data_IF_174461431400
#
_entry.id   IF_174461431400
#
_cell.length_a   1.000
_cell.length_b   1.000
_cell.length_c   1.000
_cell.angle_alpha   90.00
_cell.angle_beta   90.00
_cell.angle_gamma   90.00
#
_symmetry.space_group_name_H-M   'P 1'
#
loop_
_entity.id
_entity.type
_entity.pdbx_description
1 polymer ?
#
# COMPACT_ATOMS: atom_id res chain seq x y z
N UNK A 1 -6.21 8.05 3.84
CA UNK A 1 -5.85 7.30 4.56
C UNK A 1 -4.68 8.35 4.73
N UNK A 2 -3.98 8.62 6.17
CA UNK A 2 -2.80 9.12 6.26
C UNK A 2 -1.45 8.13 5.83
N UNK A 3 -0.98 9.01 5.12
CA UNK A 3 0.49 8.07 5.10
C UNK A 3 1.78 9.35 5.68
N UNK A 4 2.87 8.84 6.59
CA UNK A 4 3.85 9.50 6.69
C UNK A 4 4.89 8.68 6.66
N UNK A 5 6.13 9.09 6.15
CA UNK A 5 7.57 8.58 5.98
C UNK A 5 8.35 9.26 6.61
N UNK A 6 9.35 8.67 7.13
CA UNK A 6 10.54 9.26 7.52
C UNK A 6 12.33 8.38 7.00
N UNK A 7 12.91 9.26 6.57
CA UNK A 7 14.38 9.04 6.24
C UNK A 7 14.89 9.83 6.56
N UNK A 8 15.66 8.20 7.69
CA UNK A 8 17.04 8.90 8.29
C UNK A 8 18.29 8.61 7.73
N UNK A 9 18.86 9.38 7.39
CA UNK A 9 20.19 9.22 6.39
C UNK A 9 21.71 9.06 7.51
N UNK A 10 21.74 8.13 8.51
CA UNK A 10 22.75 7.74 9.22
C UNK A 10 24.64 7.12 8.87
N UNK A 11 24.50 6.87 7.37
CA UNK A 11 24.58 6.73 6.75
C UNK A 11 26.15 7.25 6.15
N UNK A 12 27.34 7.22 4.87
CA UNK A 12 27.91 8.25 4.33
C UNK A 12 27.78 8.26 3.37
N UNK A 13 26.71 7.39 2.77
CA UNK A 13 26.27 7.73 1.11
C UNK A 13 24.74 8.54 0.95
N UNK A 14 24.70 9.29 -0.41
CA UNK A 14 23.70 10.25 -0.36
C UNK A 14 22.73 9.22 -1.24
N UNK A 15 21.60 9.60 -0.09
CA UNK A 15 20.07 9.19 -0.82
C UNK A 15 19.61 10.01 -2.11
N UNK A 16 19.31 9.55 -3.33
CA UNK A 16 19.73 10.51 -4.58
C UNK A 16 18.00 10.83 -4.77
N UNK A 17 17.46 9.49 -4.19
CA UNK A 17 15.69 9.68 -4.27
C UNK A 17 15.35 8.73 -3.42
N UNK A 18 14.16 9.23 -3.37
CA UNK A 18 13.15 8.27 -2.84
C UNK A 18 11.67 8.28 -3.49
N UNK A 19 10.85 7.09 -3.78
CA UNK A 19 9.30 6.93 -4.15
C UNK A 19 8.64 6.22 -3.50
N UNK A 20 7.54 6.66 -2.92
CA UNK A 20 7.07 6.04 -2.58
C UNK A 20 5.38 5.75 -3.12
N UNK A 21 5.02 4.82 -3.11
CA UNK A 21 3.84 4.54 -4.13
C UNK A 21 2.76 3.75 -3.38
N UNK A 22 1.58 3.96 -3.50
CA UNK A 22 0.39 3.40 -3.44
C UNK A 22 -0.16 2.50 -4.34
N UNK A 23 -0.30 1.27 -4.26
CA UNK A 23 -0.65 0.35 -5.58
C UNK A 23 -1.89 -0.36 -5.62
N UNK A 24 -2.54 -1.04 -6.21
CA UNK A 24 -3.83 -1.76 -6.27
C UNK A 24 -2.87 -2.59 -7.47
N UNK A 25 -3.03 -4.26 -6.84
CA UNK A 25 -2.34 -5.34 -7.30
C UNK A 25 -3.99 -6.04 -7.67
N UNK A 26 -4.21 -6.78 -9.00
CA UNK A 26 -5.11 -7.28 -9.14
C UNK A 26 -4.83 -8.79 -9.96
N UNK A 27 -4.72 -9.68 -8.96
CA UNK A 27 -4.35 -11.27 -9.55
C UNK A 27 -5.28 -11.77 -9.90
N UNK A 28 -5.33 -12.04 -11.05
CA UNK A 28 -6.44 -13.23 -11.33
C UNK A 28 -5.68 -14.84 -12.04
N UNK A 29 -6.83 -15.92 -11.47
CA UNK A 29 -5.99 -16.77 -11.12
C UNK A 29 -6.81 -18.04 -12.39
N UNK A 30 -6.45 -18.63 -13.35
CA UNK A 30 -6.80 -19.32 -13.76
C UNK A 30 -6.09 -20.80 -14.05
N UNK A 31 -6.49 -21.86 -13.40
CA UNK A 31 -5.84 -22.76 -12.98
C UNK A 31 -4.71 -23.02 -12.14
N UNK A 32 -3.49 -23.00 -13.17
CA UNK A 32 -2.20 -23.05 -12.53
C UNK A 32 -1.32 -21.58 -12.83
N UNK A 33 -2.21 -20.99 -14.47
CA UNK A 33 -1.49 -19.50 -14.21
C UNK A 33 -2.20 -18.70 -13.82
N UNK A 34 -1.56 -17.57 -13.66
CA UNK A 34 -1.78 -16.19 -12.65
C UNK A 34 -0.96 -14.92 -13.95
N UNK A 35 -1.88 -13.76 -13.79
CA UNK A 35 -1.82 -12.60 -14.77
C UNK A 35 -2.14 -11.66 -13.18
N UNK A 36 -1.27 -11.10 -13.38
CA UNK A 36 -1.38 -9.64 -12.60
C UNK A 36 -1.40 -8.18 -12.87
N UNK A 37 -2.15 -7.60 -12.94
CA UNK A 37 -2.32 -6.22 -13.44
C UNK A 37 -2.16 -5.26 -12.22
N UNK A 38 -1.41 -3.67 -12.49
CA UNK A 38 -1.40 -3.09 -11.31
C UNK A 38 -1.85 -2.12 -11.86
N UNK A 39 -2.24 -1.15 -10.83
CA UNK A 39 -2.60 0.34 -10.89
C UNK A 39 -2.23 1.02 -9.83
N UNK A 40 -1.68 2.22 -10.51
CA UNK A 40 -0.98 3.24 -9.54
C UNK A 40 -1.98 4.12 -8.98
N UNK A 41 -2.31 4.36 -7.19
CA UNK A 41 -3.33 4.79 -6.66
C UNK A 41 -2.38 6.13 -6.48
N UNK A 42 -1.15 6.65 -5.75
CA UNK A 42 -0.71 7.71 -5.27
C UNK A 42 0.78 7.48 -5.43
N UNK A 43 1.37 8.47 -5.20
CA UNK A 43 3.39 8.60 -5.68
C UNK A 43 3.55 9.58 -4.74
N UNK A 44 4.36 9.85 -3.55
CA UNK A 44 5.36 10.94 -3.50
C UNK A 44 6.56 10.36 -4.00
N UNK A 45 7.49 11.39 -4.49
CA UNK A 45 8.63 11.68 -4.77
C UNK A 45 9.50 12.53 -3.89
N UNK A 46 10.38 11.85 -2.95
CA UNK A 46 10.99 12.82 -2.41
C UNK A 46 12.43 13.44 -2.72
N UNK A 47 13.04 14.16 -1.97
CA UNK A 47 13.83 14.68 -2.12
C UNK A 47 15.28 14.27 -1.93
N UNK A 48 16.24 14.71 -2.17
CA UNK A 48 18.06 13.62 -2.41
C UNK A 48 18.42 14.74 -0.40
N UNK A 49 18.37 13.06 -0.25
CA UNK A 49 19.06 13.23 1.53
C UNK A 49 20.35 12.94 1.82
N UNK A 50 21.14 13.71 2.07
CA UNK A 50 22.82 13.66 2.73
C UNK A 50 23.22 12.89 3.47
N UNK A 51 24.34 12.35 3.54
CA UNK A 51 25.02 11.89 5.11
C UNK A 51 24.42 12.82 6.19
N UNK A 52 23.85 11.96 6.94
CA UNK A 52 23.80 12.86 8.44
C UNK A 52 22.57 12.94 8.36
N UNK A 53 21.75 13.60 7.49
CA UNK A 53 20.42 14.04 7.02
C UNK A 53 19.11 13.37 7.30
N UNK A 54 17.84 14.07 7.37
CA UNK A 54 16.80 13.13 7.46
C UNK A 54 15.59 13.92 6.31
N UNK A 55 14.58 13.21 5.90
CA UNK A 55 13.56 13.74 4.73
C UNK A 55 12.51 13.26 5.89
N UNK A 56 11.39 13.49 5.65
CA UNK A 56 10.38 13.71 6.07
C UNK A 56 9.02 13.97 4.36
N UNK A 57 7.93 12.66 4.47
CA UNK A 57 7.36 12.77 3.96
C UNK A 57 5.96 12.48 4.13
N UNK A 58 4.87 13.38 3.52
CA UNK A 58 3.41 12.96 4.08
C UNK A 58 2.52 13.51 3.14
N UNK A 59 1.58 12.68 2.93
CA UNK A 59 -0.19 13.18 2.23
C UNK A 59 -0.91 12.19 2.66
N UNK A 60 -2.27 12.44 2.35
CA UNK A 60 -3.70 12.23 2.70
C UNK A 60 -3.86 11.32 1.24
N UNK A 61 -3.95 10.07 1.17
CA UNK A 61 -4.32 9.12 0.18
C UNK A 61 -5.80 8.48 0.34
N UNK A 62 -6.76 9.02 -0.89
CA UNK A 62 -7.94 8.08 -1.00
C UNK A 62 -7.95 7.11 -0.73
N UNK A 63 -8.92 6.27 -0.20
CA UNK A 63 -9.24 4.97 -0.13
C UNK A 63 -9.69 4.39 -1.50
N UNK A 64 -9.50 4.12 -2.16
CA UNK A 64 -10.13 3.44 -3.74
C UNK A 64 -11.55 2.83 -3.43
N UNK A 65 -12.56 2.63 -4.03
CA UNK A 65 -13.98 1.81 -3.95
C UNK A 65 -13.56 0.26 -3.78
N UNK A 66 -14.50 -0.28 -2.97
CA UNK A 66 -13.72 -1.68 -2.91
C UNK A 66 -14.88 -2.75 -4.09
N UNK A 67 -13.97 -3.28 -5.22
CA UNK A 67 -14.74 -4.62 -5.78
C UNK A 67 -15.38 -5.46 -4.99
N UNK A 68 -16.74 -6.17 -5.18
CA UNK A 68 -17.48 -7.23 -4.72
C UNK A 68 -16.43 -8.56 -4.89
N UNK A 69 -15.45 -8.20 -3.78
CA UNK A 69 -14.88 -9.35 -3.85
C UNK A 69 -14.63 -10.60 -2.91
N UNK A 70 -15.73 -10.96 -2.45
CA UNK A 70 -15.56 -12.13 -1.39
C UNK A 70 -15.26 -13.10 -1.91
N UNK A 71 -14.26 -13.98 -1.07
CA UNK A 71 -13.93 -15.14 -1.45
C UNK A 71 -14.98 -15.90 -0.94
N UNK A 72 -16.12 -15.84 -0.77
CA UNK A 72 -17.18 -16.79 -0.50
C UNK A 72 -17.56 -16.41 -2.31
N UNK A 73 -17.48 -16.12 -3.04
CA UNK A 73 -18.21 -14.98 -3.96
C UNK A 73 -17.15 -15.65 -5.36
N UNK A 74 -15.75 -15.55 -5.09
CA UNK A 74 -15.02 -15.74 -6.30
C UNK A 74 -13.81 -16.49 -6.09
N UNK A 75 -12.95 -17.24 -6.78
CA UNK A 75 -11.53 -18.10 -6.46
C UNK A 75 -10.65 -17.61 -7.74
N UNK A 76 -11.20 -16.96 -8.67
CA UNK A 76 -10.24 -16.42 -10.12
C UNK A 76 -9.60 -15.16 -9.39
N UNK A 77 -10.36 -14.38 -8.59
CA UNK A 77 -9.57 -12.84 -8.46
C UNK A 77 -9.50 -12.57 -7.26
N UNK A 78 -8.21 -12.07 -7.31
CA UNK A 78 -7.43 -11.30 -5.87
C UNK A 78 -7.30 -9.87 -6.14
N UNK A 79 -7.46 -9.62 -4.91
CA UNK A 79 -6.95 -8.31 -5.02
C UNK A 79 -6.00 -7.98 -3.40
N UNK A 80 -4.94 -7.16 -3.89
CA UNK A 80 -3.84 -6.74 -2.79
C UNK A 80 -3.59 -5.22 -3.15
N UNK A 81 -3.39 -4.32 -2.20
CA UNK A 81 -3.09 -3.59 -1.95
C UNK A 81 -1.77 -3.21 -1.09
N UNK A 82 -0.77 -2.78 -1.40
CA UNK A 82 0.66 -2.59 -1.48
C UNK A 82 1.17 -0.97 -0.95
N UNK A 83 1.69 -0.44 -0.34
CA UNK A 83 2.81 0.75 -0.27
C UNK A 83 4.62 0.53 -0.81
N UNK A 84 4.71 0.88 -1.31
CA UNK A 84 6.26 0.37 -2.08
C UNK A 84 6.80 1.39 -1.99
N UNK A 85 8.27 1.40 -1.42
CA UNK A 85 8.99 2.32 -0.90
C UNK A 85 10.42 2.00 -1.48
N UNK A 86 11.09 2.68 -2.42
CA UNK A 86 11.69 2.52 -3.24
C UNK A 86 12.74 4.14 -2.75
N UNK A 87 13.91 3.51 -2.21
CA UNK A 87 15.17 4.35 -2.01
C UNK A 87 16.66 4.24 -3.27
N UNK A 88 17.34 4.84 -3.57
CA UNK A 88 18.18 4.92 -4.45
C UNK A 88 19.03 5.73 -3.72
N UNK A 89 20.34 5.00 -3.54
CA UNK A 89 21.47 5.60 -2.95
C UNK A 89 23.00 5.63 -3.66
N UNK A 90 23.62 6.62 -3.61
CA UNK A 90 24.75 6.70 -4.19
C UNK A 90 25.84 6.60 -3.22
N UNK A 91 27.01 5.82 -3.33
CA UNK A 91 27.58 5.69 -2.28
C UNK A 91 29.17 6.84 -2.54
N UNK A 92 30.22 6.90 -1.81
CA UNK A 92 31.58 7.79 -2.30
C UNK A 92 32.49 7.04 -3.24
N UNK A 93 32.21 6.08 -3.48
CA UNK A 93 32.92 4.97 -4.66
C UNK A 93 32.15 5.07 -6.01
N UNK A 94 31.09 5.94 -6.12
CA UNK A 94 29.96 5.85 -6.93
C UNK A 94 29.38 4.49 -6.82
N UNK A 95 29.20 3.39 -6.33
CA UNK A 95 28.10 2.60 -6.38
C UNK A 95 26.97 3.00 -5.88
N UNK A 96 25.75 2.68 -7.01
CA UNK A 96 24.79 2.84 -6.60
C UNK A 96 23.68 1.49 -6.06
N UNK A 97 23.13 1.85 -4.91
CA UNK A 97 22.12 1.07 -4.44
C UNK A 97 21.20 1.78 -4.46
N UNK A 98 20.24 0.35 -4.66
CA UNK A 98 18.38 0.45 -4.53
C UNK A 98 17.82 -0.82 -2.98
N UNK A 99 17.16 0.82 -2.31
CA UNK A 99 16.54 -0.52 -1.50
C UNK A 99 15.19 0.00 -1.77
N UNK A 100 14.36 -1.63 -1.21
CA UNK A 100 12.65 -1.65 -1.65
C UNK A 100 12.31 -1.96 -0.70
N UNK A 101 11.30 -1.57 0.05
CA UNK A 101 10.23 -2.06 0.89
C UNK A 101 8.96 -1.92 0.23
N UNK A 102 8.07 -3.22 0.79
CA UNK A 102 7.35 -3.42 0.99
C UNK A 102 6.13 -3.41 1.83
N UNK A 103 4.95 -2.76 1.99
CA UNK A 103 4.17 -2.42 3.05
C UNK A 103 2.66 -3.14 2.52
N UNK A 104 2.01 -4.26 3.09
CA UNK A 104 0.62 -4.96 2.81
C UNK A 104 -0.28 -4.00 3.31
N UNK A 105 -1.33 -3.27 2.81
CA UNK A 105 -2.03 -2.72 3.06
C UNK A 105 -4.01 -3.66 2.92
N UNK A 106 -4.43 -3.80 4.22
CA UNK A 106 -5.85 -4.46 3.86
C UNK A 106 -6.70 -2.89 4.04
N UNK A 107 -7.43 -3.39 3.01
CA UNK A 107 -8.71 -2.49 3.25
C UNK A 107 -10.11 -3.36 3.64
N UNK A 108 -10.73 -3.11 4.22
CA UNK A 108 -12.28 -3.43 4.78
C UNK A 108 -13.46 -2.91 4.70
N UNK A 109 -14.17 -3.50 4.49
CA UNK A 109 -15.87 -2.70 4.36
C UNK A 109 -16.31 -2.70 5.95
N UNK A 110 -16.85 -1.52 6.27
CA UNK A 110 -17.76 -1.55 7.93
C UNK A 110 -19.12 -2.27 7.24
N UNK A 111 -18.67 -3.06 8.52
CA UNK A 111 -19.95 -3.92 8.61
C UNK A 111 -21.42 -2.85 8.92
N UNK A 112 -22.41 -3.28 7.92
CA UNK A 112 -23.59 -2.91 8.22
C UNK A 112 -24.49 -3.55 8.93
N UNK A 113 -24.28 -2.60 10.55
CA UNK A 113 -25.46 -3.67 11.81
C UNK A 113 -27.06 -3.63 11.06
N UNK A 114 -27.67 -4.00 10.89
CA UNK A 114 -29.24 -3.83 10.06
C UNK A 114 -30.08 -4.22 12.08
N UNK A 115 -29.66 -3.31 13.18
CA UNK A 115 -30.37 -3.12 14.73
C UNK A 115 -31.76 -3.35 14.54
N UNK A 116 -31.84 -3.12 13.20
CA UNK A 116 -33.93 -2.56 13.33
C UNK A 116 -34.18 -4.29 13.15
N UNK A 117 -33.43 -5.61 12.57
CA UNK A 117 -34.50 -6.97 12.45
C UNK A 117 -34.11 -7.06 14.13
N UNK A 118 -33.26 -6.75 14.67
CA UNK A 118 -33.50 -7.81 16.05
C UNK A 118 -34.56 -7.33 16.98
N UNK A 119 -35.13 -6.41 17.07
CA UNK A 119 -36.58 -5.90 18.00
C UNK A 119 -37.70 -6.69 17.25
N UNK A 120 -37.38 -7.31 16.18
CA UNK A 120 -39.18 -8.23 15.93
C UNK A 120 -39.44 -9.39 16.35
N UNK A 121 -38.63 -10.17 17.09
CA UNK A 121 -38.55 -11.27 17.55
C UNK A 121 -38.94 -11.43 18.79
N UNK A 122 -39.19 -10.46 19.62
CA UNK A 122 -39.33 -10.35 21.39
C UNK A 122 -41.13 -10.48 21.48
N UNK A 123 -41.66 -11.03 20.37
CA UNK A 123 -43.50 -11.04 21.21
C UNK A 123 -44.11 -11.99 20.61
N UNK A 124 -43.90 -13.29 20.71
CA UNK A 124 -44.60 -14.58 21.15
C UNK A 124 -43.70 -15.17 22.25
N UNK A 125 -44.24 -15.33 23.62
CA UNK A 125 -44.50 -16.62 24.56
C UNK A 125 -45.81 -16.14 25.28
#
# INVERSE_FOLDING_TARGET
MDIGMQVVNGSSACVDSTHITFQQRLVLKAGQRSHTASALIFSISGQRVRPGASGFYHDVIHVPPLPPTGRHCCQVLSIEYVVQVKIEASGVLGHSESLQLSVPVVIGTVPFENSALSSANLGKQ
#
